data_IF_351703164468
#
_entry.id   IF_351703164468
#
_cell.length_a   1.000
_cell.length_b   1.000
_cell.length_c   1.000
_cell.angle_alpha   90.00
_cell.angle_beta   90.00
_cell.angle_gamma   90.00
#
_symmetry.space_group_name_H-M   'P 1'
#
loop_
_entity.id
_entity.type
_entity.pdbx_description
1 polymer ?
#
# COMPACT_ATOMS: atom_id res chain seq x y z
N UNK A 1 30.07 -11.43 13.89
CA UNK A 1 29.98 -10.77 15.11
C UNK A 1 29.51 -9.58 15.25
N UNK A 2 28.95 -8.98 14.57
CA UNK A 2 27.79 -7.75 14.40
C UNK A 2 26.57 -7.86 14.78
N UNK A 3 26.37 -8.95 15.76
CA UNK A 3 25.07 -8.73 16.90
C UNK A 3 25.59 -7.75 17.74
N UNK A 4 25.78 -6.82 17.92
CA UNK A 4 26.17 -6.13 18.99
C UNK A 4 24.96 -5.78 19.16
N UNK A 5 24.06 -5.63 20.52
CA UNK A 5 23.10 -5.45 21.56
C UNK A 5 23.22 -4.06 20.36
N UNK A 6 21.81 -4.21 19.74
CA UNK A 6 21.09 -2.95 19.15
C UNK A 6 20.54 -2.35 19.90
N UNK A 7 20.90 -0.89 20.16
CA UNK A 7 20.18 0.22 21.35
C UNK A 7 18.86 -0.18 21.46
N UNK A 8 17.96 -0.07 22.65
CA UNK A 8 16.91 -0.76 23.13
C UNK A 8 15.54 -0.17 22.21
N UNK A 9 15.94 1.36 22.05
CA UNK A 9 15.14 2.08 21.16
C UNK A 9 15.11 1.18 19.27
N UNK A 10 16.39 1.00 19.14
CA UNK A 10 16.06 0.34 17.92
C UNK A 10 15.95 -1.01 17.79
N UNK A 11 15.75 -1.85 18.52
CA UNK A 11 15.13 -3.38 19.15
C UNK A 11 13.60 -2.82 18.85
N UNK A 12 13.16 -1.77 19.74
CA UNK A 12 11.72 -1.43 20.05
C UNK A 12 11.03 -0.85 18.82
N UNK A 13 11.99 0.00 17.92
CA UNK A 13 11.27 0.71 16.57
C UNK A 13 11.54 -1.10 15.55
N UNK A 14 12.06 -1.62 15.44
CA UNK A 14 11.59 -2.49 14.84
C UNK A 14 10.63 -4.29 15.12
N UNK A 15 10.18 -3.87 16.41
CA UNK A 15 9.29 -4.78 16.59
C UNK A 15 7.88 -4.03 16.65
N UNK A 16 8.08 -2.41 17.11
CA UNK A 16 6.96 -1.67 16.68
C UNK A 16 6.23 -1.77 15.35
N UNK A 17 7.44 -1.28 14.02
CA UNK A 17 7.42 -1.82 12.50
C UNK A 17 7.24 -3.47 12.21
N UNK A 18 7.52 -4.58 13.03
CA UNK A 18 6.72 -5.76 12.52
C UNK A 18 5.79 -5.83 12.97
N UNK A 19 5.50 -5.63 13.99
CA UNK A 19 3.82 -6.00 14.80
C UNK A 19 2.86 -4.85 14.18
N UNK A 20 3.02 -3.60 14.11
CA UNK A 20 2.35 -2.66 13.63
C UNK A 20 1.42 -2.25 12.78
N UNK A 21 2.43 -2.31 11.30
CA UNK A 21 1.91 -2.05 10.21
C UNK A 21 2.32 -3.41 9.20
N UNK A 22 3.23 -4.44 9.61
CA UNK A 22 3.31 -5.96 9.01
C UNK A 22 2.00 -6.90 9.20
N UNK A 23 2.22 -6.89 10.57
CA UNK A 23 1.55 -8.24 11.36
C UNK A 23 -0.04 -7.53 11.52
N UNK A 24 -0.71 -6.59 11.58
CA UNK A 24 -1.70 -5.64 11.12
C UNK A 24 -2.35 -5.89 9.74
N UNK A 25 -1.71 -5.89 9.21
CA UNK A 25 -1.86 -5.53 7.55
C UNK A 25 -2.28 -6.89 7.21
N UNK A 26 -1.28 -8.24 7.62
CA UNK A 26 -1.44 -9.38 7.28
C UNK A 26 -2.75 -10.30 8.22
N UNK A 27 -3.31 -9.63 9.22
CA UNK A 27 -4.49 -10.04 10.07
C UNK A 27 -5.34 -9.66 8.93
N UNK A 28 -5.22 -7.73 9.16
CA UNK A 28 -6.09 -7.29 8.06
C UNK A 28 -6.84 -8.06 6.71
N UNK A 29 -5.61 -8.17 6.12
CA UNK A 29 -5.75 -8.92 4.89
C UNK A 29 -6.23 -10.34 4.93
N UNK A 30 -6.23 -11.14 5.76
CA UNK A 30 -6.87 -12.80 5.93
C UNK A 30 -7.84 -12.34 6.36
N UNK A 31 -8.40 -11.26 7.41
CA UNK A 31 -9.85 -11.16 7.59
C UNK A 31 -10.61 -10.66 6.18
N UNK A 32 -10.21 -9.84 5.57
CA UNK A 32 -10.47 -9.39 4.83
C UNK A 32 -11.21 -10.70 3.38
N UNK A 33 -10.23 -11.45 3.18
CA UNK A 33 -10.39 -12.30 2.32
C UNK A 33 -11.38 -13.54 2.72
N UNK A 34 -11.08 -13.81 4.28
CA UNK A 34 -12.76 -14.57 4.69
C UNK A 34 -14.34 -13.78 4.22
N UNK A 35 -14.10 -12.29 4.37
CA UNK A 35 -15.50 -11.59 4.31
C UNK A 35 -16.06 -11.33 2.79
N UNK A 36 -14.78 -10.96 1.94
CA UNK A 36 -14.66 -10.30 0.77
C UNK A 36 -14.70 -11.25 -0.34
N UNK A 37 -15.29 -11.39 -1.56
CA UNK A 37 -14.63 -12.04 -2.55
C UNK A 37 -12.69 -11.47 -2.84
N UNK A 38 -11.71 -12.46 -2.94
CA UNK A 38 -10.71 -11.81 -3.52
C UNK A 38 -10.69 -11.03 -4.53
N UNK A 39 -11.20 -10.90 -5.60
CA UNK A 39 -11.22 -9.74 -6.30
C UNK A 39 -11.70 -8.68 -6.20
N UNK A 40 -12.25 -8.28 -4.60
CA UNK A 40 -12.65 -7.08 -4.62
C UNK A 40 -11.54 -6.36 -2.97
N UNK A 41 -10.83 -7.31 -2.51
CA UNK A 41 -9.92 -7.20 -1.80
C UNK A 41 -8.71 -6.54 -2.37
N UNK A 42 -8.44 -7.78 -3.42
CA UNK A 42 -7.29 -7.46 -4.55
C UNK A 42 -7.60 -6.48 -5.24
N UNK A 43 -8.63 -5.55 -4.95
CA UNK A 43 -9.17 -4.19 -5.76
C UNK A 43 -8.11 -3.04 -4.55
N UNK A 44 -8.38 -2.96 -3.58
CA UNK A 44 -7.85 -2.31 -2.53
C UNK A 44 -6.06 -2.16 -2.52
N UNK A 45 -5.44 -2.95 -3.10
CA UNK A 45 -4.26 -3.19 -3.22
C UNK A 45 -3.97 -2.11 -4.56
N UNK A 46 -4.61 -1.87 -5.22
CA UNK A 46 -4.53 -0.50 -6.29
C UNK A 46 -4.79 0.54 -6.16
N UNK A 47 -5.38 0.83 -4.67
CA UNK A 47 -5.18 2.25 -4.04
C UNK A 47 -4.25 2.32 -3.01
N UNK A 48 -2.82 1.32 -2.93
CA UNK A 48 -2.06 1.41 -2.17
C UNK A 48 -1.30 2.85 -3.04
N UNK A 49 -0.69 2.55 -4.43
CA UNK A 49 0.40 3.58 -4.87
C UNK A 49 -0.41 5.24 -5.14
N UNK A 50 -1.78 5.37 -4.96
CA UNK A 50 -2.27 6.58 -4.77
C UNK A 50 -2.14 6.71 -3.10
N UNK A 51 -2.54 6.00 -2.49
CA UNK A 51 -2.75 6.85 -1.47
C UNK A 51 -1.10 6.95 -0.74
N UNK A 52 -0.53 5.99 -1.27
CA UNK A 52 1.11 6.39 -1.00
C UNK A 52 1.72 8.30 -1.70
N UNK A 53 1.40 8.24 -2.83
CA UNK A 53 1.83 9.17 -3.30
C UNK A 53 1.28 10.59 -2.80
N UNK A 54 -0.52 10.61 -2.51
CA UNK A 54 -0.61 11.59 -1.65
C UNK A 54 0.28 11.84 -0.65
N UNK A 55 0.14 10.84 0.36
CA UNK A 55 0.93 10.75 2.06
C UNK A 55 2.08 11.37 1.68
N UNK A 56 2.81 11.13 0.35
CA UNK A 56 3.92 11.61 0.42
C UNK A 56 4.36 13.46 0.32
N UNK A 57 3.27 13.39 -0.34
CA UNK A 57 2.95 14.98 -1.07
C UNK A 57 2.66 15.87 0.12
N UNK A 58 1.28 15.24 0.66
CA UNK A 58 0.46 16.09 1.91
C UNK A 58 1.23 16.55 3.09
N UNK A 59 2.14 14.73 3.39
CA UNK A 59 2.57 14.77 5.14
C UNK A 59 3.95 15.16 5.04
N UNK A 60 4.61 14.92 4.26
CA UNK A 60 5.98 14.72 3.77
C UNK A 60 6.40 16.18 3.43
N UNK A 61 6.12 16.46 2.44
CA UNK A 61 5.94 17.87 1.88
C UNK A 61 7.05 18.06 0.35
N UNK A 62 7.04 16.57 -0.18
CA UNK A 62 8.31 16.23 -0.93
C UNK A 62 7.86 16.86 -2.38
N UNK A 63 8.42 17.73 -2.89
CA UNK A 63 8.62 18.23 -4.20
C UNK A 63 8.83 17.03 -5.32
N UNK A 64 7.76 16.55 -5.64
CA UNK A 64 7.93 15.21 -6.92
C UNK A 64 8.45 15.58 -7.35
N UNK A 65 9.89 15.09 -7.90
CA UNK A 65 10.72 15.13 -9.17
C UNK A 65 10.06 14.91 -10.19
N UNK A 66 10.40 15.20 -11.42
CA UNK A 66 9.41 15.04 -12.69
C UNK A 66 9.34 13.52 -13.11
N UNK A 67 10.58 12.87 -12.55
CA UNK A 67 10.51 11.04 -12.92
C UNK A 67 9.30 10.39 -11.65
N UNK A 68 9.50 11.29 -10.57
CA UNK A 68 8.80 10.66 -9.75
C UNK A 68 7.10 10.95 -10.38
N UNK A 69 6.20 12.02 -10.79
CA UNK A 69 5.46 12.88 -11.22
C UNK A 69 5.27 11.24 -12.65
N UNK A 70 6.15 11.47 -13.40
CA UNK A 70 6.08 10.52 -14.82
C UNK A 70 5.55 8.90 -14.01
N UNK A 71 6.60 8.31 -12.95
CA UNK A 71 5.85 7.10 -12.22
C UNK A 71 4.29 6.96 -11.91
N UNK A 72 4.24 8.61 -10.87
CA UNK A 72 2.85 8.62 -10.22
C UNK A 72 1.73 8.47 -11.36
N UNK A 73 2.15 8.99 -12.51
CA UNK A 73 1.04 9.09 -13.60
C UNK A 73 1.02 7.66 -14.29
N UNK A 74 2.19 6.74 -14.41
CA UNK A 74 1.89 5.65 -14.95
C UNK A 74 1.30 4.31 -13.99
N UNK A 75 1.51 4.94 -12.70
CA UNK A 75 1.02 4.02 -11.51
C UNK A 75 -0.63 4.25 -11.70
N UNK A 76 -0.70 5.74 -11.72
CA UNK A 76 -2.65 6.34 -11.66
C UNK A 76 -2.91 5.75 -12.60
N UNK A 77 -2.47 5.57 -14.23
CA UNK A 77 -3.37 5.31 -15.32
C UNK A 77 -3.13 3.62 -15.50
N UNK A 78 -2.53 3.28 -14.85
CA UNK A 78 -2.34 1.62 -14.76
C UNK A 78 -3.50 1.05 -13.32
N UNK A 79 -3.87 1.78 -12.63
CA UNK A 79 -4.45 1.43 -11.49
C UNK A 79 -6.28 2.46 -11.52
N UNK A 80 -6.19 3.08 -12.73
CA UNK A 80 -7.54 3.87 -13.36
C UNK A 80 -8.03 2.69 -14.51
N UNK A 81 -7.50 2.50 -15.14
CA UNK A 81 -7.59 1.35 -16.29
C UNK A 81 -8.04 0.05 -15.39
N UNK A 82 -7.13 -0.51 -14.23
CA UNK A 82 -7.76 -2.09 -13.86
C UNK A 82 -9.49 -1.56 -13.00
N UNK A 83 -9.35 -0.63 -12.33
CA UNK A 83 -10.61 -0.20 -11.84
C UNK A 83 -11.72 -0.09 -12.73
N UNK A 84 -11.48 0.74 -14.10
CA UNK A 84 -12.76 0.72 -15.08
C UNK A 84 -12.80 -0.47 -15.92
N UNK A 85 -12.08 -1.06 -15.90
CA UNK A 85 -12.32 -2.99 -16.45
C UNK A 85 -12.88 -3.90 -15.61
N UNK A 86 -13.05 -3.55 -13.91
CA UNK A 86 -13.64 -4.19 -13.01
C UNK A 86 -15.18 -3.99 -12.67
N UNK A 87 -15.50 -2.73 -12.97
CA UNK A 87 -16.28 -1.84 -13.13
C UNK A 87 -17.43 -2.31 -14.88
N UNK A 88 -16.91 -2.47 -15.56
CA UNK A 88 -17.19 -2.84 -17.17
C UNK A 88 -17.39 -3.97 -16.97
N UNK A 89 -16.98 -4.91 -15.91
CA UNK A 89 -17.05 -6.35 -15.85
C UNK A 89 -18.17 -6.94 -15.32
N UNK A 90 -18.29 -6.05 -14.36
CA UNK A 90 -19.31 -5.83 -12.79
C UNK A 90 -20.96 -5.54 -14.10
N UNK A 91 -21.00 -4.82 -14.87
CA UNK A 91 -22.27 -4.23 -15.47
C UNK A 91 -22.65 -5.12 -16.95
N UNK A 92 -21.66 -6.21 -16.84
CA UNK A 92 -22.61 -7.35 -18.22
C UNK A 92 -22.27 -8.64 -18.05
N UNK A 93 -22.47 -8.80 -16.46
CA UNK A 93 -23.44 -10.47 -15.46
C UNK A 93 -24.40 -9.82 -15.01
#
# INVERSE_FOLDING_TARGET
>A
PELRVAAPASTLALVYLGVFPTGAAVVTWSYALHHLPASRAAAFLYAVPAATLIIGVVWLGEIPTPLVLCGGALTLTGVAFTAWLSRARAARG
#
